data_IF_652710192684
#
_entry.id   IF_652710192684
#
_cell.length_a   1.000
_cell.length_b   1.000
_cell.length_c   1.000
_cell.angle_alpha   90.00
_cell.angle_beta   90.00
_cell.angle_gamma   90.00
#
_symmetry.space_group_name_H-M   'P 1'
#
loop_
_entity.id
_entity.type
_entity.pdbx_description
1 polymer ?
#
# COMPACT_ATOMS: atom_id res chain seq x y z
N UNK A 1 -6.88 -6.99 -6.98
CA UNK A 1 -6.06 -7.06 -7.99
C UNK A 1 -5.07 -5.66 -7.84
N UNK A 2 -4.04 -5.91 -8.26
CA UNK A 2 -3.22 -4.20 -8.09
C UNK A 2 -2.71 -3.78 -9.56
N UNK A 3 -2.14 -2.23 -9.55
CA UNK A 3 -2.10 -1.60 -10.93
C UNK A 3 -0.77 -0.64 -10.55
N UNK A 4 0.21 -0.24 -11.74
CA UNK A 4 1.14 0.72 -11.79
C UNK A 4 0.91 1.31 -13.51
N UNK A 5 1.45 2.52 -13.41
CA UNK A 5 1.63 3.17 -14.86
C UNK A 5 2.80 2.54 -15.48
N UNK A 6 2.63 2.12 -16.77
CA UNK A 6 3.76 1.57 -17.49
C UNK A 6 4.89 2.64 -17.26
N UNK A 7 4.87 3.73 -17.61
CA UNK A 7 6.18 4.48 -17.00
C UNK A 7 6.63 3.92 -15.92
N UNK A 8 6.48 3.78 -14.94
CA UNK A 8 6.93 3.54 -13.59
C UNK A 8 7.08 2.41 -13.44
N UNK A 9 7.06 1.15 -14.03
CA UNK A 9 7.11 0.10 -13.95
C UNK A 9 8.57 -0.65 -15.42
N UNK A 10 8.39 0.46 -16.19
CA UNK A 10 9.61 0.64 -17.27
C UNK A 10 11.01 1.26 -16.14
N UNK A 11 10.60 2.25 -15.19
CA UNK A 11 11.74 2.39 -14.31
C UNK A 11 12.25 1.33 -13.01
N UNK A 12 11.26 0.69 -12.77
CA UNK A 12 11.48 -0.30 -11.49
C UNK A 12 10.84 -1.81 -11.85
N UNK A 13 10.83 -2.17 -12.67
CA UNK A 13 10.20 -2.98 -13.12
C UNK A 13 9.35 -3.67 -13.11
N UNK A 14 8.74 -4.97 -13.15
CA UNK A 14 7.53 -5.32 -13.05
C UNK A 14 7.80 -6.61 -11.84
N UNK A 15 7.07 -6.53 -10.89
CA UNK A 15 6.93 -7.34 -9.52
C UNK A 15 6.22 -8.96 -10.21
N UNK A 16 6.89 -9.92 -10.26
CA UNK A 16 6.37 -10.95 -10.07
C UNK A 16 5.82 -11.72 -9.41
N UNK A 17 5.46 -11.58 -8.41
CA UNK A 17 5.36 -12.09 -6.75
C UNK A 17 4.61 -11.14 -5.82
N UNK A 18 3.82 -11.48 -5.42
CA UNK A 18 3.03 -10.30 -3.98
C UNK A 18 4.41 -9.94 -3.01
N UNK A 19 5.28 -10.96 -2.51
CA UNK A 19 6.55 -10.34 -2.10
C UNK A 19 7.86 -9.33 -2.87
N UNK A 20 7.69 -9.24 -3.99
CA UNK A 20 8.56 -8.61 -4.36
C UNK A 20 7.73 -6.72 -4.28
N UNK A 21 6.36 -6.45 -4.04
CA UNK A 21 6.07 -5.30 -3.73
C UNK A 21 6.59 -4.18 -2.69
N UNK A 22 7.78 -4.85 -1.78
CA UNK A 22 8.07 -4.33 -0.69
C UNK A 22 8.89 -3.82 -1.10
N UNK A 23 9.96 -3.77 -2.23
CA UNK A 23 11.00 -3.32 -3.02
C UNK A 23 10.09 -1.55 -4.03
N UNK A 24 8.88 -1.86 -3.54
CA UNK A 24 7.91 -0.99 -4.73
C UNK A 24 7.41 0.39 -4.01
N UNK A 25 7.34 1.47 -4.39
CA UNK A 25 6.63 2.51 -3.74
C UNK A 25 4.94 2.33 -3.93
N UNK A 26 4.56 2.27 -2.80
CA UNK A 26 2.89 1.69 -2.67
C UNK A 26 2.52 3.27 -2.14
N UNK A 27 1.13 3.08 -2.90
CA UNK A 27 0.13 3.92 -2.28
C UNK A 27 -0.64 3.64 -1.64
N UNK A 28 -0.98 4.52 -0.20
CA UNK A 28 -1.97 4.29 0.62
C UNK A 28 -2.91 4.77 0.77
N UNK A 29 -3.98 4.12 1.56
CA UNK A 29 -5.22 5.12 2.21
C UNK A 29 -4.39 5.30 3.46
N UNK A 30 -5.23 6.69 3.78
CA UNK A 30 -4.97 7.04 5.08
C UNK A 30 -6.67 7.62 6.19
N UNK A 31 -6.56 6.20 6.83
CA UNK A 31 -7.79 6.44 7.70
C UNK A 31 -7.85 7.05 8.52
N UNK A 32 -8.19 8.19 8.86
CA UNK A 32 -8.18 9.72 10.18
C UNK A 32 -7.95 8.93 11.33
N UNK A 33 -7.62 7.62 11.34
CA UNK A 33 -7.04 7.55 12.97
C UNK A 33 -5.88 7.73 12.62
N UNK A 34 -5.33 7.68 11.61
CA UNK A 34 -3.83 8.87 12.21
C UNK A 34 -3.48 9.64 13.24
N UNK A 35 -4.55 10.45 13.13
CA UNK A 35 -4.41 11.71 14.23
C UNK A 35 -4.86 10.85 15.78
N UNK A 36 -5.85 9.76 15.88
CA UNK A 36 -5.53 8.92 17.19
C UNK A 36 -4.16 8.43 17.56
N UNK A 37 -3.70 7.74 16.63
CA UNK A 37 -2.95 6.52 16.61
C UNK A 37 -1.20 6.76 15.70
N UNK A 38 -0.18 6.24 15.67
CA UNK A 38 1.04 6.66 15.29
C UNK A 38 1.14 6.24 14.16
N UNK A 39 1.43 6.69 13.01
CA UNK A 39 1.35 5.99 11.69
C UNK A 39 2.05 4.52 11.26
N UNK A 40 2.44 3.93 12.53
CA UNK A 40 3.43 2.89 12.26
C UNK A 40 1.94 1.96 12.52
N UNK A 41 1.07 1.87 13.53
CA UNK A 41 0.05 1.12 14.12
C UNK A 41 -1.42 0.89 12.82
N UNK A 42 -0.86 2.11 12.14
CA UNK A 42 -2.09 2.39 10.96
C UNK A 42 -1.69 1.67 9.57
N UNK A 43 -0.69 0.99 9.47
CA UNK A 43 0.26 0.88 8.31
C UNK A 43 -0.36 -0.59 8.10
N UNK A 44 -1.30 -0.71 6.99
CA UNK A 44 -2.25 -2.24 6.77
C UNK A 44 -1.41 -2.98 5.87
N UNK A 45 -2.15 -4.17 5.64
CA UNK A 45 -1.47 -5.31 5.23
C UNK A 45 -2.26 -5.41 4.00
N UNK A 46 -1.73 -5.62 3.17
CA UNK A 46 -2.21 -5.99 1.52
C UNK A 46 -2.31 -7.65 1.52
N UNK A 47 -3.13 -8.10 1.80
CA UNK A 47 -3.64 -9.64 1.50
C UNK A 47 -4.12 -10.00 0.05
N UNK A 48 -2.78 -10.87 -0.47
CA UNK A 48 -2.85 -11.05 -1.57
C UNK A 48 -3.33 -12.86 -1.68
N UNK A 49 -4.34 -13.98 -2.61
CA UNK A 49 -4.50 -15.13 -2.73
C UNK A 49 -3.95 -15.73 -4.06
N UNK A 50 -3.03 -16.67 -4.08
CA UNK A 50 -3.10 -17.35 -5.17
C UNK A 50 -3.29 -19.05 -5.15
N UNK A 51 -2.67 -19.90 -5.93
CA UNK A 51 -3.14 -21.04 -5.76
C UNK A 51 -1.77 -22.04 -4.35
N UNK A 52 -0.96 -20.97 -4.33
CA UNK A 52 -0.16 -21.57 -3.12
C UNK A 52 -0.54 -21.36 -1.92
N UNK A 53 -1.42 -20.13 -1.71
CA UNK A 53 -2.23 -19.88 -0.75
C UNK A 53 -2.15 -18.44 -0.48
N UNK A 54 -2.49 -17.65 1.04
CA UNK A 54 -3.11 -16.18 1.12
C UNK A 54 -1.28 -15.45 1.62
N UNK A 55 -1.19 -14.73 1.08
CA UNK A 55 -0.12 -13.91 1.15
C UNK A 55 -0.49 -12.41 1.67
N UNK A 56 0.00 -12.68 3.47
CA UNK A 56 -0.32 -11.02 3.55
C UNK A 56 1.50 -9.91 3.94
N UNK A 57 0.98 -9.08 2.99
CA UNK A 57 2.39 -8.43 2.87
C UNK A 57 2.34 -6.98 3.50
N UNK A 58 3.06 -6.58 4.82
CA UNK A 58 3.39 -5.62 5.17
C UNK A 58 3.09 -3.99 4.59
N UNK A 59 2.55 -3.04 3.92
CA UNK A 59 2.80 -2.32 3.09
C UNK A 59 3.50 -1.00 4.01
N UNK A 60 4.52 -0.56 3.90
CA UNK A 60 5.11 0.80 3.77
C UNK A 60 4.78 2.10 2.66
N UNK A 61 3.70 2.14 2.89
CA UNK A 61 3.09 3.61 1.16
C UNK A 61 4.03 4.39 1.81
N UNK A 62 4.72 5.14 0.51
CA UNK A 62 5.39 6.65 0.49
C UNK A 62 5.00 7.10 0.10
N UNK A 63 3.42 7.09 -0.13
CA UNK A 63 2.57 8.38 -0.69
C UNK A 63 1.17 7.58 0.38
N UNK A 64 0.57 8.60 1.32
CA UNK A 64 -0.81 8.36 1.78
C UNK A 64 -1.36 9.52 1.21
N UNK A 65 -2.61 8.93 0.18
CA UNK A 65 -4.43 9.60 0.54
C UNK A 65 -5.40 9.49 0.97
N UNK A 66 -5.90 10.27 1.44
CA UNK A 66 -7.63 10.35 1.72
C UNK A 66 -8.03 11.76 1.35
N UNK A 67 -9.48 11.56 1.13
CA UNK A 67 -10.40 12.29 0.48
C UNK A 67 -11.17 12.65 1.57
N UNK A 68 -10.84 12.86 2.86
CA UNK A 68 -11.74 13.28 4.12
C UNK A 68 -12.23 14.53 4.03
N UNK A 69 -13.31 14.82 3.44
CA UNK A 69 -14.19 15.95 3.15
C UNK A 69 -14.70 16.02 4.62
N UNK A 70 -14.58 16.53 5.47
CA UNK A 70 -15.22 17.03 7.22
C UNK A 70 -14.56 16.61 8.26
N UNK A 71 -13.81 16.92 9.01
CA UNK A 71 -13.78 17.21 9.94
C UNK A 71 -11.58 17.82 10.32
N UNK A 72 -12.18 19.04 10.56
CA UNK A 72 -10.81 20.27 11.18
C UNK A 72 -10.48 19.40 11.99
N UNK A 73 -8.71 18.96 11.81
CA UNK A 73 -7.71 19.57 12.99
C UNK A 73 -8.13 20.89 13.87
#
# INVERSE_FOLDING_TARGET
>A
MACASPAYLAKHGTPVAPPDLSTHDLLGFDECLGCLFPAHLTAGSWKFRDQSGVYDLPIKPRIRSNNNFGSTC
#
